data_IF_382475874205
#
_entry.id   IF_382475874205
#
_cell.length_a   1.000
_cell.length_b   1.000
_cell.length_c   1.000
_cell.angle_alpha   90.00
_cell.angle_beta   90.00
_cell.angle_gamma   90.00
#
_symmetry.space_group_name_H-M   'P 1'
#
loop_
_entity.id
_entity.type
_entity.pdbx_description
1 polymer ?
#
# COMPACT_ATOMS: atom_id res chain seq x y z
N UNK A 1 3.09 -26.07 2.89
CA UNK A 1 2.03 -26.07 4.14
C UNK A 1 2.89 -25.69 5.43
N UNK A 2 2.38 -25.64 6.73
CA UNK A 2 2.95 -25.16 7.20
C UNK A 2 2.10 -25.54 8.73
N UNK A 3 2.78 -26.60 9.35
CA UNK A 3 2.10 -27.43 10.95
C UNK A 3 2.60 -26.95 12.42
N UNK A 4 1.92 -26.92 13.24
CA UNK A 4 2.65 -27.14 14.66
C UNK A 4 2.07 -28.03 15.36
N UNK A 5 3.43 -28.68 16.05
CA UNK A 5 2.89 -29.95 16.89
C UNK A 5 3.53 -29.96 17.85
N UNK A 6 2.72 -30.25 18.96
CA UNK A 6 3.20 -30.70 20.09
C UNK A 6 3.55 -31.56 20.78
N UNK A 7 4.73 -31.35 20.63
CA UNK A 7 5.57 -33.16 21.61
C UNK A 7 6.11 -33.02 22.84
N UNK A 8 6.66 -34.33 23.57
CA UNK A 8 6.25 -34.72 25.01
C UNK A 8 7.28 -33.64 25.57
N UNK A 9 7.91 -32.58 24.92
CA UNK A 9 8.92 -31.88 25.98
C UNK A 9 9.39 -30.71 24.78
N UNK A 10 8.43 -30.25 23.70
CA UNK A 10 9.04 -29.86 22.73
C UNK A 10 7.79 -29.36 21.85
N UNK A 11 8.21 -27.87 21.10
CA UNK A 11 6.83 -28.08 19.71
C UNK A 11 7.81 -28.04 18.68
N UNK A 12 7.16 -28.32 17.86
CA UNK A 12 7.72 -28.80 16.24
C UNK A 12 6.99 -27.76 15.20
N UNK A 13 7.77 -26.83 14.56
CA UNK A 13 7.15 -26.20 13.55
C UNK A 13 7.22 -26.83 12.14
N UNK A 14 6.60 -27.05 11.44
CA UNK A 14 7.30 -27.69 10.06
C UNK A 14 6.66 -26.81 8.87
N UNK A 15 7.51 -27.17 7.79
CA UNK A 15 7.25 -25.51 6.36
C UNK A 15 7.29 -27.05 5.82
N UNK A 16 6.33 -27.58 4.77
CA UNK A 16 6.61 -28.56 3.79
C UNK A 16 7.03 -29.93 4.70
N UNK A 17 6.26 -30.25 5.54
CA UNK A 17 6.00 -31.58 6.30
C UNK A 17 7.62 -31.56 6.74
N UNK A 18 9.04 -30.96 7.21
CA UNK A 18 10.10 -30.84 7.39
C UNK A 18 10.42 -29.89 8.27
N UNK A 19 10.56 -30.37 9.34
CA UNK A 19 10.72 -29.66 10.97
C UNK A 19 11.82 -28.63 10.84
N UNK A 20 11.73 -27.46 10.63
CA UNK A 20 12.21 -25.84 10.90
C UNK A 20 12.66 -25.40 12.07
N UNK A 21 11.63 -25.96 12.75
CA UNK A 21 11.91 -25.12 14.43
C UNK A 21 11.76 -26.26 15.25
N UNK A 22 12.49 -26.44 16.51
CA UNK A 22 11.89 -27.00 17.26
C UNK A 22 12.52 -26.38 18.74
N UNK A 23 11.31 -26.23 19.29
CA UNK A 23 11.40 -25.35 21.01
C UNK A 23 11.06 -25.84 21.95
N UNK A 24 12.10 -26.06 23.06
CA UNK A 24 12.03 -27.27 24.15
C UNK A 24 11.10 -26.47 25.01
N UNK A 25 10.01 -27.08 25.27
CA UNK A 25 9.22 -27.00 26.67
C UNK A 25 9.05 -27.80 28.17
N UNK A 26 9.23 -27.03 28.64
CA UNK A 26 9.43 -27.64 30.37
C UNK A 26 8.13 -28.16 30.70
N UNK A 27 6.98 -27.59 30.18
CA UNK A 27 5.43 -28.04 30.84
C UNK A 27 4.80 -27.75 29.09
N UNK A 28 3.70 -28.94 29.54
CA UNK A 28 2.82 -28.70 27.87
C UNK A 28 1.86 -27.67 27.77
N UNK A 29 2.06 -27.53 26.95
CA UNK A 29 0.89 -25.85 26.45
C UNK A 29 -0.36 -26.37 26.96
N UNK A 30 -0.82 -27.44 27.17
CA UNK A 30 -2.78 -27.04 27.20
C UNK A 30 -2.90 -27.84 28.66
N UNK A 31 -3.29 -27.46 29.62
CA UNK A 31 -3.15 -27.95 30.89
C UNK A 31 -4.44 -28.59 30.95
N UNK A 32 -5.04 -29.78 31.42
CA UNK A 32 -6.11 -30.04 31.91
C UNK A 32 -6.81 -29.33 32.59
N UNK A 33 -7.56 -28.41 32.64
CA UNK A 33 -8.49 -27.99 34.08
C UNK A 33 -10.14 -28.86 33.98
N UNK A 34 -10.54 -29.26 35.16
CA UNK A 34 -11.45 -30.15 35.57
C UNK A 34 -11.47 -31.48 34.36
N UNK A 35 -10.72 -32.39 34.05
CA UNK A 35 -10.81 -33.16 32.90
C UNK A 35 -10.99 -32.62 31.29
N UNK A 36 -10.96 -31.34 30.95
CA UNK A 36 -11.24 -30.95 29.80
C UNK A 36 -9.67 -29.72 29.47
N UNK A 37 -9.64 -30.30 28.28
CA UNK A 37 -8.48 -28.83 27.63
C UNK A 37 -9.07 -27.83 27.25
N UNK A 38 -8.87 -26.25 27.38
CA UNK A 38 -9.42 -25.11 26.73
C UNK A 38 -8.67 -24.89 26.48
N UNK A 39 -8.64 -24.41 24.70
CA UNK A 39 -7.70 -23.34 23.63
C UNK A 39 -8.31 -22.55 23.23
N UNK A 40 -7.71 -21.55 22.75
CA UNK A 40 -7.79 -20.13 22.28
C UNK A 40 -7.03 -20.37 21.12
N UNK A 41 -7.25 -20.19 19.53
CA UNK A 41 -6.87 -20.20 18.60
C UNK A 41 -7.06 -18.95 17.57
N UNK A 42 -6.32 -17.95 16.99
CA UNK A 42 -6.48 -16.79 16.49
C UNK A 42 -5.78 -17.13 15.46
N UNK A 43 -6.37 -16.77 14.45
CA UNK A 43 -5.41 -16.22 12.82
C UNK A 43 -5.26 -15.13 12.50
N UNK A 44 -4.28 -14.98 11.79
CA UNK A 44 -4.11 -13.62 10.86
C UNK A 44 -4.54 -12.53 12.36
N UNK A 45 -3.73 -12.31 13.36
CA UNK A 45 -3.83 -11.37 14.32
C UNK A 45 -4.10 -12.01 15.41
N UNK A 46 -3.45 -10.96 16.52
CA UNK A 46 -3.37 -11.28 17.97
C UNK A 46 -4.47 -10.84 18.80
N UNK A 47 -4.83 -11.93 19.79
CA UNK A 47 -5.89 -10.72 20.85
C UNK A 47 -5.78 -9.69 21.14
N UNK A 48 -7.25 -9.10 21.45
CA UNK A 48 -7.12 -7.64 21.94
C UNK A 48 -6.34 -7.31 23.06
N UNK A 49 -5.66 -6.79 23.27
CA UNK A 49 -4.42 -5.62 24.29
C UNK A 49 -3.40 -6.94 25.08
N UNK A 50 -3.09 -7.64 23.91
CA UNK A 50 -1.67 -8.94 23.98
C UNK A 50 -0.86 -7.86 23.84
N UNK A 51 -0.44 -6.68 22.70
CA UNK A 51 0.67 -6.47 21.90
C UNK A 51 1.73 -5.64 23.45
N UNK A 52 0.81 -5.38 24.07
CA UNK A 52 2.43 -5.14 25.39
C UNK A 52 3.25 -6.39 25.89
N UNK A 53 2.29 -7.33 25.60
CA UNK A 53 2.79 -9.01 26.55
C UNK A 53 3.84 -9.74 25.51
N UNK A 54 3.75 -9.12 24.09
CA UNK A 54 4.96 -10.31 23.66
C UNK A 54 6.38 -9.85 23.69
N UNK A 55 6.80 -11.22 23.36
CA UNK A 55 8.03 -10.96 23.96
C UNK A 55 8.56 -9.82 22.74
N UNK A 56 8.46 -9.75 21.99
CA UNK A 56 9.16 -9.09 20.61
C UNK A 56 7.71 -8.58 19.77
N UNK A 57 7.86 -7.16 20.32
CA UNK A 57 6.74 -6.19 19.74
C UNK A 57 6.94 -6.71 17.78
N UNK A 58 5.15 -6.85 17.16
CA UNK A 58 5.18 -7.11 15.79
C UNK A 58 4.01 -6.49 15.38
N UNK A 59 3.87 -5.81 13.86
CA UNK A 59 2.62 -5.37 13.48
C UNK A 59 1.97 -6.89 13.00
N UNK A 60 0.80 -7.16 13.05
CA UNK A 60 0.21 -8.01 13.12
C UNK A 60 -0.54 -7.79 11.79
N UNK A 61 -0.43 -6.83 11.44
CA UNK A 61 -1.06 -7.04 9.69
C UNK A 61 -0.44 -8.35 9.07
N UNK A 62 -1.17 -8.86 8.24
CA UNK A 62 -0.87 -9.92 7.30
C UNK A 62 -1.79 -9.97 6.30
N UNK A 63 -1.22 -9.48 5.20
CA UNK A 63 -2.04 -9.63 3.79
C UNK A 63 -1.47 -11.16 3.16
N UNK A 64 -1.99 -11.94 3.61
CA UNK A 64 -1.77 -13.51 3.82
C UNK A 64 -3.10 -14.07 3.39
N UNK A 65 -3.04 -15.20 2.35
CA UNK A 65 -3.70 -16.21 2.09
C UNK A 65 -4.06 -17.22 2.57
N UNK A 66 -4.73 -18.02 3.25
CA UNK A 66 -4.75 -19.37 4.43
C UNK A 66 -5.94 -20.29 3.52
N UNK A 67 -5.26 -21.06 3.64
CA UNK A 67 -6.39 -22.33 2.92
C UNK A 67 -6.20 -23.68 3.69
N UNK A 68 -7.24 -24.94 3.13
CA UNK A 68 -6.65 -26.15 3.84
C UNK A 68 -6.47 -26.33 5.26
N UNK A 69 -6.85 -25.62 6.03
CA UNK A 69 -6.63 -25.20 7.53
C UNK A 69 -7.43 -26.56 8.05
N UNK A 70 -6.29 -26.88 8.89
CA UNK A 70 -6.66 -28.57 10.12
C UNK A 70 -6.23 -27.92 11.38
N UNK A 71 -7.28 -28.09 12.49
CA UNK A 71 -7.25 -27.96 13.63
C UNK A 71 -7.65 -28.69 14.31
N UNK A 72 -6.85 -29.70 14.72
CA UNK A 72 -7.15 -30.72 15.74
C UNK A 72 -7.65 -31.79 15.53
N UNK A 73 -7.98 -32.32 14.00
CA UNK A 73 -9.03 -32.84 13.11
C UNK A 73 -10.50 -32.75 13.43
N UNK A 74 -10.75 -31.61 14.19
CA UNK A 74 -11.83 -30.84 14.25
C UNK A 74 -12.72 -30.68 13.50
N UNK A 75 -12.37 -30.35 12.11
CA UNK A 75 -13.39 -30.15 10.88
C UNK A 75 -13.37 -28.65 10.91
N UNK A 76 -13.69 -28.23 9.58
CA UNK A 76 -14.11 -26.40 9.07
C UNK A 76 -15.01 -26.06 8.70
N UNK A 77 -16.56 -26.85 9.22
CA UNK A 77 -17.71 -26.52 8.74
C UNK A 77 -18.21 -26.01 9.01
N UNK A 78 -18.17 -24.70 10.08
CA UNK A 78 -18.65 -23.73 10.56
C UNK A 78 -18.36 -22.35 10.14
N UNK A 79 -16.49 -22.25 10.10
CA UNK A 79 -16.01 -21.27 9.47
C UNK A 79 -16.32 -21.28 8.06
N UNK A 80 -16.40 -22.40 7.19
CA UNK A 80 -15.66 -22.70 6.26
C UNK A 80 -17.68 -21.82 5.17
N UNK A 81 -18.77 -21.89 5.67
CA UNK A 81 -19.99 -21.13 5.35
C UNK A 81 -19.70 -19.69 5.84
N UNK A 82 -19.01 -18.93 6.78
CA UNK A 82 -19.18 -17.92 6.60
C UNK A 82 -18.07 -16.95 5.55
N UNK A 83 -17.10 -17.67 5.21
CA UNK A 83 -16.17 -17.13 4.40
C UNK A 83 -16.81 -17.12 2.71
N UNK A 84 -17.56 -18.75 2.75
CA UNK A 84 -18.22 -18.48 1.54
C UNK A 84 -19.26 -17.57 1.17
N UNK A 85 -19.90 -17.07 2.21
CA UNK A 85 -20.97 -16.03 2.02
C UNK A 85 -19.83 -14.89 2.16
N UNK A 86 -19.24 -14.29 2.07
CA UNK A 86 -18.56 -13.16 2.57
C UNK A 86 -17.35 -12.80 1.18
N UNK A 87 -17.79 -12.11 0.29
CA UNK A 87 -16.40 -12.22 -1.09
C UNK A 87 -15.29 -11.53 -0.55
N UNK A 88 -15.72 -10.78 0.33
CA UNK A 88 -14.40 -9.74 1.10
C UNK A 88 -13.30 -10.73 1.98
N UNK A 89 -13.81 -11.76 2.25
CA UNK A 89 -12.91 -12.72 2.63
C UNK A 89 -12.37 -14.17 2.05
N UNK A 90 -12.33 -13.87 0.83
CA UNK A 90 -12.20 -14.51 -0.86
C UNK A 90 -10.44 -13.62 -0.93
N UNK A 91 -9.19 -14.53 -0.93
CA UNK A 91 -8.36 -13.98 -1.74
C UNK A 91 -8.34 -14.04 -3.31
N UNK A 92 -7.41 -13.04 -4.01
CA UNK A 92 -7.18 -13.39 -5.36
C UNK A 92 -6.63 -14.79 -5.72
N UNK A 93 -7.06 -15.30 -7.02
CA UNK A 93 -6.52 -16.86 -7.13
C UNK A 93 -4.87 -16.77 -7.65
N UNK A 94 -4.81 -15.65 -8.58
CA UNK A 94 -3.14 -15.30 -8.61
C UNK A 94 -3.12 -13.78 -8.16
N UNK A 95 -2.25 -13.93 -7.72
CA UNK A 95 -1.42 -12.60 -7.12
C UNK A 95 0.26 -12.48 -8.09
N UNK A 96 0.46 -11.76 -7.82
CA UNK A 96 1.82 -10.95 -7.95
C UNK A 96 2.25 -9.92 -6.89
N UNK A 97 3.56 -9.24 -7.20
CA UNK A 97 3.98 -8.55 -5.66
C UNK A 97 3.59 -7.19 -6.44
N UNK A 98 3.20 -6.26 -4.77
CA UNK A 98 2.27 -5.10 -5.61
C UNK A 98 1.48 -5.03 -4.10
N UNK A 99 1.17 -3.60 -4.43
CA UNK A 99 -0.12 -3.40 -3.79
C UNK A 99 -1.13 -2.90 -4.64
N UNK A 100 -2.23 -3.28 -4.03
CA UNK A 100 -3.65 -3.10 -4.50
C UNK A 100 -4.98 -2.38 -4.39
N UNK A 101 -4.94 -1.18 -5.28
CA UNK A 101 -5.67 -0.20 -5.05
C UNK A 101 -6.85 -0.18 -6.03
N UNK A 102 -8.15 -0.23 -5.31
CA UNK A 102 -9.38 -0.87 -5.85
C UNK A 102 -10.25 0.36 -6.21
N UNK A 103 -9.89 1.78 -6.10
CA UNK A 103 -10.80 3.21 -6.32
C UNK A 103 -11.51 2.74 -5.33
N UNK A 104 -11.33 2.44 -4.28
CA UNK A 104 -12.72 2.90 -3.44
C UNK A 104 -12.09 3.71 -1.88
N UNK A 105 -10.57 4.02 -1.66
CA UNK A 105 -10.32 4.93 -1.31
C UNK A 105 -8.92 5.27 -1.20
N UNK A 106 -8.16 4.88 0.43
CA UNK A 106 -6.73 5.73 0.25
C UNK A 106 -5.94 4.77 1.43
N UNK A 107 -5.10 5.77 1.32
CA UNK A 107 -3.81 5.38 2.40
C UNK A 107 -3.10 6.58 2.69
N UNK A 108 -3.00 6.56 4.12
CA UNK A 108 -2.08 8.09 4.69
C UNK A 108 -0.81 7.30 5.07
N UNK A 109 0.40 8.44 5.32
CA UNK A 109 1.10 8.37 6.07
C UNK A 109 1.47 10.04 6.62
N UNK A 110 2.31 9.72 7.38
CA UNK A 110 3.02 11.01 8.26
C UNK A 110 4.16 10.57 7.94
N UNK A 111 5.09 11.88 6.89
CA UNK A 111 6.28 11.31 6.39
C UNK A 111 6.86 12.92 6.55
N UNK A 112 8.47 12.90 7.36
CA UNK A 112 9.18 14.08 7.85
C UNK A 112 10.16 14.03 5.82
N UNK A 113 9.72 14.92 5.21
CA UNK A 113 10.67 15.55 4.23
C UNK A 113 11.76 16.00 4.15
N UNK A 114 11.91 16.60 5.88
CA UNK A 114 13.19 18.22 6.05
C UNK A 114 14.41 17.09 6.13
N UNK A 115 15.27 17.89 5.31
CA UNK A 115 16.98 17.20 5.37
C UNK A 115 16.96 17.29 6.57
N UNK A 116 17.43 15.98 7.36
CA UNK A 116 17.96 16.41 8.91
C UNK A 116 19.42 17.21 9.03
N UNK A 117 20.21 17.52 7.66
CA UNK A 117 21.40 18.52 7.65
C UNK A 117 21.26 19.41 6.95
N UNK A 118 19.61 19.93 6.74
CA UNK A 118 19.68 21.33 6.75
C UNK A 118 17.83 21.85 6.57
N UNK A 119 17.71 21.93 7.81
CA UNK A 119 16.21 22.06 8.35
C UNK A 119 15.61 23.09 7.76
N UNK A 120 15.98 23.49 6.82
CA UNK A 120 15.26 24.69 5.96
C UNK A 120 15.15 24.23 4.79
N UNK A 121 15.79 22.78 4.31
CA UNK A 121 15.09 22.17 3.05
C UNK A 121 14.59 21.13 2.90
N UNK A 122 13.02 21.22 2.60
CA UNK A 122 12.64 19.57 2.15
C UNK A 122 12.75 19.15 0.70
N UNK A 123 12.65 18.06 1.02
CA UNK A 123 13.30 17.29 -0.95
C UNK A 123 11.86 15.89 -0.40
N UNK A 124 11.62 15.97 -1.85
CA UNK A 124 10.61 15.02 -1.71
C UNK A 124 11.26 13.91 -3.24
N UNK A 125 11.75 12.71 -2.85
CA UNK A 125 12.19 11.59 -4.30
C UNK A 125 11.21 10.81 -3.98
N UNK A 126 10.32 10.46 -4.89
CA UNK A 126 9.21 9.92 -5.27
C UNK A 126 9.79 8.55 -6.48
N UNK A 127 9.60 7.29 -6.53
CA UNK A 127 9.72 6.39 -7.40
C UNK A 127 8.17 5.72 -7.29
N UNK A 128 7.56 5.46 -8.23
CA UNK A 128 6.40 4.42 -8.29
C UNK A 128 6.50 3.74 -9.70
N UNK A 129 6.18 2.67 -9.17
CA UNK A 129 5.80 0.98 -10.18
C UNK A 129 4.70 1.03 -10.36
N UNK A 130 3.80 1.23 -11.46
CA UNK A 130 3.00 1.49 -11.60
C UNK A 130 1.91 0.48 -12.49
N UNK A 131 0.98 -0.15 -12.14
CA UNK A 131 -0.17 -0.93 -13.66
C UNK A 131 -1.85 -0.30 -13.64
N UNK A 132 -1.70 0.51 -14.04
CA UNK A 132 -3.15 1.01 -13.77
C UNK A 132 -4.46 0.19 -14.66
N UNK A 133 -5.39 0.09 -13.94
CA UNK A 133 -6.25 -0.35 -14.33
C UNK A 133 -7.64 0.46 -15.16
N UNK A 134 -7.40 1.56 -14.76
CA UNK A 134 -8.41 2.82 -14.78
C UNK A 134 -7.52 3.86 -15.55
N UNK A 135 -8.13 4.63 -16.11
CA UNK A 135 -7.16 5.48 -16.96
C UNK A 135 -6.83 7.43 -16.33
N UNK A 136 -8.02 7.90 -15.31
CA UNK A 136 -8.02 8.55 -14.57
C UNK A 136 -7.77 8.09 -12.61
N UNK A 137 -7.05 8.72 -11.84
CA UNK A 137 -6.80 8.64 -10.38
C UNK A 137 -5.85 9.66 -10.16
N UNK A 138 -5.68 9.96 -8.70
CA UNK A 138 -5.12 10.64 -7.85
C UNK A 138 -3.43 9.29 -7.49
N UNK A 139 -2.50 9.06 -7.69
CA UNK A 139 -1.61 8.20 -7.12
C UNK A 139 -0.74 8.62 -5.91
N UNK A 140 -0.34 9.54 -6.10
CA UNK A 140 0.24 9.80 -4.74
C UNK A 140 0.05 11.71 -4.46
N UNK A 141 -0.53 12.00 -3.07
CA UNK A 141 -0.68 13.81 -2.88
C UNK A 141 -0.37 14.01 -1.90
N UNK A 142 0.07 15.01 -1.61
CA UNK A 142 0.38 15.97 0.20
C UNK A 142 -1.29 16.91 0.46
N UNK A 143 -0.97 16.67 1.52
CA UNK A 143 -2.56 16.88 1.91
C UNK A 143 -2.15 17.80 3.35
N UNK A 144 -2.47 19.11 3.17
CA UNK A 144 -2.68 20.26 4.62
C UNK A 144 -3.80 21.12 4.82
N UNK A 145 -4.46 21.00 6.14
CA UNK A 145 -5.46 21.88 5.82
C UNK A 145 -6.51 22.22 5.09
N UNK A 146 -6.71 20.78 4.50
CA UNK A 146 -8.13 20.44 3.74
C UNK A 146 -7.81 21.41 2.17
N UNK A 147 -6.27 21.68 1.68
CA UNK A 147 -5.73 22.00 0.70
C UNK A 147 -4.90 20.29 0.31
N UNK A 148 -4.94 20.98 -1.30
CA UNK A 148 -3.95 20.20 -2.01
C UNK A 148 -2.87 20.27 -2.27
N UNK A 149 -1.86 20.51 -1.71
CA UNK A 149 -0.46 21.41 -1.84
C UNK A 149 0.12 20.62 -3.03
N UNK A 150 0.39 19.28 -2.96
CA UNK A 150 0.96 18.71 -4.45
C UNK A 150 -0.07 17.47 -4.56
N UNK A 151 -0.11 17.05 -5.78
CA UNK A 151 -0.92 15.80 -6.31
C UNK A 151 -0.07 15.54 -7.66
N UNK A 152 0.56 13.85 -7.78
CA UNK A 152 1.02 13.25 -8.76
C UNK A 152 -0.49 12.23 -9.43
N UNK A 153 -1.13 12.65 -10.45
CA UNK A 153 -2.09 12.13 -10.88
C UNK A 153 -2.44 11.40 -12.64
N UNK A 154 -2.97 10.45 -12.55
CA UNK A 154 -3.33 9.79 -14.08
C UNK A 154 -4.83 10.42 -14.65
N UNK A 155 -4.32 10.79 -15.52
CA UNK A 155 -5.86 11.08 -16.44
C UNK A 155 -6.12 10.65 -17.86
N UNK A 156 -7.48 10.53 -18.22
CA UNK A 156 -7.17 9.56 -19.54
C UNK A 156 -6.71 10.52 -20.45
N UNK A 157 -6.10 10.69 -21.68
CA UNK A 157 -5.94 11.25 -22.59
C UNK A 157 -6.66 11.53 -23.50
N UNK A 158 -6.95 12.42 -24.48
CA UNK A 158 -7.79 12.38 -26.10
C UNK A 158 -8.24 11.63 -26.90
N UNK A 159 -6.77 11.03 -26.79
CA UNK A 159 -6.79 9.31 -27.21
C UNK A 159 -7.75 8.58 -26.18
N UNK A 160 -8.43 7.61 -26.46
CA UNK A 160 -9.07 6.64 -25.85
C UNK A 160 -7.86 5.84 -25.20
N UNK A 161 -7.15 5.21 -25.93
CA UNK A 161 -6.20 4.30 -25.13
C UNK A 161 -5.03 4.66 -24.45
N UNK A 162 -4.49 6.01 -24.70
CA UNK A 162 -3.40 6.96 -23.67
C UNK A 162 -4.30 7.40 -22.60
N UNK A 163 -2.69 7.85 -21.93
CA UNK A 163 -2.82 8.35 -20.32
C UNK A 163 -2.08 9.25 -20.32
N UNK A 164 -2.26 10.32 -19.85
CA UNK A 164 -1.15 11.40 -19.84
C UNK A 164 -0.89 11.46 -17.94
N UNK A 165 0.28 11.76 -17.49
CA UNK A 165 0.86 11.77 -16.39
C UNK A 165 0.45 13.60 -15.51
N UNK A 166 -0.03 14.05 -14.74
CA UNK A 166 -0.46 15.42 -14.36
C UNK A 166 0.53 15.58 -12.80
N UNK A 167 1.24 16.48 -12.90
CA UNK A 167 1.67 17.22 -11.72
C UNK A 167 1.25 18.60 -11.43
N UNK A 168 0.68 18.40 -10.24
CA UNK A 168 0.18 20.03 -9.89
C UNK A 168 -0.02 20.32 -8.48
N UNK A 169 0.53 21.91 -8.46
CA UNK A 169 0.46 22.49 -7.17
C UNK A 169 -0.82 23.59 -6.91
N UNK A 170 -1.92 22.70 -5.88
CA UNK A 170 -3.36 23.04 -6.00
C UNK A 170 -3.56 22.47 -6.99
N UNK A 171 -4.57 23.56 -7.83
CA UNK A 171 -5.71 23.25 -8.59
C UNK A 171 -4.70 23.82 -9.89
N UNK A 172 -3.65 24.45 -10.25
CA UNK A 172 -2.47 24.25 -11.28
C UNK A 172 -1.79 23.12 -11.61
N UNK A 173 -1.82 22.91 -13.11
CA UNK A 173 -0.83 21.86 -13.33
C UNK A 173 0.53 22.50 -13.72
N UNK A 174 1.10 21.70 -12.82
CA UNK A 174 2.97 22.67 -13.22
C UNK A 174 3.61 21.77 -14.73
N UNK A 175 2.82 20.30 -14.65
CA UNK A 175 3.53 19.43 -15.32
C UNK A 175 2.97 18.53 -16.20
N UNK A 176 3.06 17.85 -17.26
CA UNK A 176 2.26 16.50 -17.90
C UNK A 176 2.85 15.93 -19.21
N UNK A 177 3.21 15.15 -18.81
CA UNK A 177 3.33 13.99 -19.72
C UNK A 177 2.30 13.02 -20.40
N UNK A 178 2.57 13.38 -21.88
CA UNK A 178 1.48 13.18 -22.67
C UNK A 178 1.57 11.75 -23.07
N UNK A 179 0.76 11.07 -23.41
CA UNK A 179 0.28 9.75 -24.34
C UNK A 179 0.93 8.91 -24.18
N UNK A 180 1.28 8.09 -22.95
CA UNK A 180 1.69 6.88 -22.45
C UNK A 180 0.94 6.09 -22.12
N UNK A 181 1.27 4.98 -22.69
CA UNK A 181 0.31 3.37 -22.59
C UNK A 181 0.61 2.72 -21.64
N UNK A 182 -0.26 3.23 -20.47
CA UNK A 182 -0.05 3.08 -19.25
C UNK A 182 -1.11 1.93 -18.59
N UNK A 183 -2.46 1.64 -19.12
CA UNK A 183 -3.32 0.59 -19.09
C UNK A 183 -3.20 -0.46 -19.58
N UNK A 184 -2.09 -1.17 -19.26
CA UNK A 184 -2.13 -2.80 -20.07
C UNK A 184 -1.81 -3.60 -19.17
N UNK A 185 -0.65 -4.67 -19.29
CA UNK A 185 -0.56 -5.85 -18.64
C UNK A 185 0.71 -5.53 -17.70
N UNK A 186 1.42 -4.34 -18.47
CA UNK A 186 2.70 -3.51 -18.00
C UNK A 186 2.86 -3.49 -16.53
N UNK A 187 3.86 -3.41 -16.41
CA UNK A 187 4.42 -2.41 -15.73
C UNK A 187 5.21 -0.95 -15.47
N UNK A 188 4.90 0.15 -15.39
CA UNK A 188 5.58 1.10 -15.28
C UNK A 188 6.16 1.59 -14.62
N UNK A 189 7.17 2.29 -15.03
CA UNK A 189 8.34 3.28 -13.59
C UNK A 189 8.05 4.41 -13.78
N UNK A 190 7.71 5.20 -12.79
CA UNK A 190 7.95 6.58 -12.35
C UNK A 190 8.44 7.32 -11.46
N UNK A 191 9.31 8.11 -11.99
CA UNK A 191 10.34 9.05 -11.28
C UNK A 191 10.07 10.66 -10.60
N UNK A 192 10.31 10.79 -9.63
CA UNK A 192 9.95 12.85 -9.54
C UNK A 192 10.75 12.96 -8.40
N UNK A 193 11.16 14.11 -8.56
CA UNK A 193 11.59 14.74 -7.65
C UNK A 193 11.58 16.31 -7.36
N UNK A 194 10.88 16.71 -6.26
CA UNK A 194 10.25 17.67 -6.14
C UNK A 194 10.89 18.73 -4.57
N UNK A 195 11.23 19.93 -4.77
CA UNK A 195 11.48 20.44 -3.41
C UNK A 195 11.39 22.40 -4.17
N UNK A 196 11.76 23.06 -3.22
CA UNK A 196 11.64 24.37 -3.22
C UNK A 196 12.09 25.54 -4.58
N UNK A 197 12.89 24.95 -4.84
CA UNK A 197 13.33 25.56 -6.41
C UNK A 197 13.18 24.76 -7.54
N UNK A 198 12.43 23.43 -7.69
CA UNK A 198 11.96 22.95 -9.30
C UNK A 198 11.60 21.57 -8.51
N UNK A 199 11.16 21.28 -10.30
CA UNK A 199 10.53 19.89 -10.34
C UNK A 199 11.30 19.19 -11.72
N UNK A 200 11.06 17.45 -11.03
CA UNK A 200 12.15 16.88 -12.33
C UNK A 200 11.10 15.35 -12.46
N UNK A 201 10.77 15.08 -13.57
CA UNK A 201 9.76 14.18 -13.68
C UNK A 201 10.35 13.35 -14.78
N UNK A 202 10.44 11.93 -14.56
CA UNK A 202 11.25 11.28 -15.36
C UNK A 202 10.44 9.84 -15.77
N UNK A 203 9.77 9.42 -16.79
CA UNK A 203 9.70 7.92 -17.25
C UNK A 203 10.88 7.10 -17.85
N UNK A 204 11.16 5.74 -18.38
CA UNK A 204 12.25 5.27 -18.81
C UNK A 204 11.93 5.70 -20.18
N UNK A 205 10.29 6.26 -21.09
CA UNK A 205 10.51 7.17 -22.35
C UNK A 205 10.93 8.42 -22.35
N UNK A 206 10.59 9.29 -21.37
CA UNK A 206 10.84 10.88 -21.35
C UNK A 206 11.57 11.28 -20.52
N UNK A 207 12.93 11.20 -20.45
CA UNK A 207 13.53 12.24 -19.22
C UNK A 207 13.30 13.69 -19.18
N UNK A 208 12.02 14.44 -18.90
CA UNK A 208 11.87 15.52 -18.76
C UNK A 208 12.10 16.33 -17.83
N UNK A 209 13.12 17.15 -17.83
CA UNK A 209 13.55 18.45 -16.40
C UNK A 209 12.41 19.35 -16.62
N UNK A 210 11.64 19.40 -16.07
CA UNK A 210 10.64 20.57 -15.87
C UNK A 210 11.28 21.82 -15.08
N UNK A 211 12.10 22.96 -15.59
CA UNK A 211 12.69 23.79 -14.91
C UNK A 211 11.80 25.36 -15.65
N UNK A 212 10.84 25.70 -15.15
CA UNK A 212 10.32 27.06 -15.43
C UNK A 212 10.73 28.34 -14.48
N UNK A 213 11.12 29.20 -14.83
CA UNK A 213 11.53 30.63 -14.18
C UNK A 213 9.70 30.84 -13.98
N UNK A 214 8.70 31.13 -14.28
CA UNK A 214 7.44 31.23 -14.08
C UNK A 214 7.01 30.45 -12.91
N UNK A 215 7.18 29.43 -12.62
CA UNK A 215 6.69 28.36 -12.08
C UNK A 215 7.11 28.76 -10.05
N UNK A 216 7.58 29.94 -10.24
CA UNK A 216 8.24 30.24 -8.69
C UNK A 216 7.31 30.32 -7.67
N UNK A 217 6.28 31.21 -8.02
CA UNK A 217 4.61 31.05 -7.34
C UNK A 217 3.98 29.87 -6.80
N UNK A 218 4.57 29.12 -7.47
CA UNK A 218 3.78 27.52 -7.22
C UNK A 218 5.01 27.08 -5.86
N UNK A 219 5.94 26.56 -6.28
CA UNK A 219 6.57 26.68 -5.67
C UNK A 219 6.72 27.22 -3.72
N UNK A 220 6.61 28.30 -3.94
CA UNK A 220 6.27 29.11 -2.57
C UNK A 220 5.26 28.92 -2.19
N UNK A 221 4.30 28.21 -2.90
CA UNK A 221 2.84 28.01 -2.19
C UNK A 221 3.35 26.75 -1.71
N UNK A 222 3.74 25.84 -2.30
CA UNK A 222 4.41 24.49 -1.65
C UNK A 222 5.06 24.43 -0.44
N UNK A 223 5.96 25.94 -0.50
CA UNK A 223 7.31 25.40 0.67
C UNK A 223 6.12 26.09 2.03
N UNK A 224 5.46 27.00 1.07
CA UNK A 224 4.65 27.88 2.89
C UNK A 224 3.62 26.60 3.76
N UNK A 225 3.12 25.21 2.61
CA UNK A 225 2.30 24.35 3.21
C UNK A 225 3.34 23.32 3.82
N UNK A 226 4.93 22.87 3.13
CA UNK A 226 5.56 22.43 4.30
C UNK A 226 6.06 22.59 5.40
N UNK A 227 5.43 24.02 5.57
CA UNK A 227 6.52 24.35 7.12
C UNK A 227 5.14 24.20 7.65
N UNK A 228 4.05 23.50 7.33
CA UNK A 228 3.10 23.23 8.32
C UNK A 228 2.83 21.70 8.47
N UNK A 229 2.27 21.26 8.74
CA UNK A 229 1.69 19.85 9.36
C UNK A 229 1.32 19.19 7.71
N UNK A 230 1.73 17.88 7.10
CA UNK A 230 1.25 17.62 5.89
C UNK A 230 1.18 16.14 6.00
N UNK A 231 0.04 15.86 5.47
CA UNK A 231 0.19 13.90 5.19
C UNK A 231 0.17 13.72 4.08
N UNK A 232 0.78 12.81 3.74
CA UNK A 232 1.08 11.88 2.43
C UNK A 232 0.10 10.79 2.69
N UNK A 233 -0.68 11.23 0.93
CA UNK A 233 -1.89 10.11 0.73
C UNK A 233 -1.61 9.55 -0.79
N UNK A 234 -1.86 8.26 -0.13
CA UNK A 234 -1.76 7.32 -1.79
C UNK A 234 -3.11 6.41 -1.84
N UNK A 235 -2.78 6.59 -3.59
CA UNK A 235 -4.43 5.84 -4.23
C UNK A 235 -5.50 6.95 -4.17
N UNK A 236 -5.61 8.33 -4.02
CA UNK A 236 -6.88 9.10 -3.77
C UNK A 236 -6.14 10.43 -2.97
N UNK A 237 -7.94 10.62 -2.71
CA UNK A 237 -7.30 12.39 -1.74
C UNK A 237 -8.74 12.06 -0.63
N UNK A 238 -8.62 12.14 0.55
CA UNK A 238 -9.23 12.57 1.38
C UNK A 238 -10.71 13.57 1.30
N UNK A 239 -12.00 13.49 1.56
CA UNK A 239 -12.53 14.63 1.54
C UNK A 239 -11.97 15.75 1.34
N UNK A 240 -12.12 16.77 0.18
CA UNK A 240 -11.48 18.09 0.15
C UNK A 240 -12.76 18.59 -0.77
N UNK A 241 -12.82 20.45 -0.87
CA UNK A 241 -13.67 20.93 -1.44
C UNK A 241 -13.51 21.02 -3.08
N UNK A 242 -14.24 20.83 -3.67
CA UNK A 242 -13.76 20.99 -5.03
C UNK A 242 -13.06 22.32 -5.58
N UNK A 243 -12.24 21.99 -6.49
CA UNK A 243 -11.70 22.67 -7.35
C UNK A 243 -9.94 23.07 -6.74
N UNK A 244 -9.46 22.36 -5.51
CA UNK A 244 -8.61 22.46 -5.10
C UNK A 244 -7.87 21.71 -5.58
N UNK A 245 -7.96 21.03 -6.31
CA UNK A 245 -7.00 19.81 -7.30
C UNK A 245 -7.69 19.45 -8.74
N UNK A 246 -6.84 19.15 -9.59
CA UNK A 246 -7.37 18.94 -10.82
C UNK A 246 -8.00 17.66 -11.39
N UNK A 247 -7.76 16.94 -10.43
CA UNK A 247 -8.30 15.46 -10.09
C UNK A 247 -8.41 14.83 -9.19
N UNK A 248 -9.08 13.99 -8.33
CA UNK A 248 -9.88 14.29 -7.26
C UNK A 248 -10.34 12.40 -7.13
N UNK A 249 -10.30 11.78 -8.43
CA UNK A 249 -10.95 10.53 -8.31
C UNK A 249 -9.65 9.69 -7.52
N UNK A 250 -9.95 8.53 -7.09
CA UNK A 250 -9.48 7.25 -6.63
C UNK A 250 -8.64 6.37 -7.67
N UNK A 251 -7.28 6.04 -7.13
CA UNK A 251 -6.25 5.20 -7.86
C UNK A 251 -7.29 3.86 -8.27
N UNK A 252 -7.43 3.51 -9.54
CA UNK A 252 -7.39 1.98 -9.68
C UNK A 252 -6.51 1.20 -10.51
N UNK A 253 -5.69 0.40 -9.82
CA UNK A 253 -4.84 -0.46 -10.21
C UNK A 253 -3.75 -0.93 -8.95
N UNK A 254 -2.51 -1.48 -9.72
CA UNK A 254 -1.63 -1.70 -9.03
C UNK A 254 -0.19 -0.75 -8.98
N UNK A 255 -0.16 -0.69 -7.22
CA UNK A 255 1.09 0.58 -7.47
C UNK A 255 2.55 0.25 -6.34
N UNK A 256 3.50 0.16 -6.32
CA UNK A 256 4.27 0.67 -5.42
C UNK A 256 4.84 1.56 -5.26
N UNK A 257 5.34 2.15 -4.26
CA UNK A 257 6.26 3.79 -3.66
C UNK A 257 7.26 3.64 -3.02
N UNK A 258 7.73 3.93 -3.63
CA UNK A 258 9.36 4.63 -2.61
C UNK A 258 9.29 6.26 -2.61
N UNK A 259 9.69 6.18 -1.34
CA UNK A 259 10.08 8.33 -1.11
C UNK A 259 10.97 8.03 0.13
N UNK A 260 11.99 9.03 -0.93
CA UNK A 260 13.28 9.00 -0.26
C UNK A 260 14.16 8.56 0.38
N UNK A 261 14.47 7.14 -0.86
CA UNK A 261 14.96 6.21 -0.46
C UNK A 261 14.28 4.47 0.01
N UNK A 262 12.88 5.12 1.04
CA UNK A 262 11.84 4.27 1.58
C UNK A 262 11.24 3.75 1.08
N UNK A 263 11.03 2.46 0.73
CA UNK A 263 9.73 1.51 0.51
C UNK A 263 8.33 1.92 1.44
N UNK A 264 7.46 2.33 1.23
CA UNK A 264 6.19 2.38 1.74
C UNK A 264 5.76 0.61 2.12
N UNK A 265 5.38 0.70 2.94
CA UNK A 265 5.24 -0.22 3.53
C UNK A 265 3.20 -0.16 3.77
N UNK A 266 1.86 -0.49 3.47
CA UNK A 266 0.87 -0.21 4.09
C UNK A 266 0.25 -0.62 4.92
N UNK A 267 1.38 -1.45 5.52
CA UNK A 267 0.57 -2.15 7.07
C UNK A 267 1.04 -0.97 8.18
N UNK A 268 1.68 -0.56 7.77
CA UNK A 268 2.32 1.00 8.40
C UNK A 268 1.74 2.42 8.60
N UNK A 269 1.03 2.05 7.19
CA UNK A 269 -0.07 3.54 6.81
C UNK A 269 -0.65 3.73 8.43
N UNK A 270 -0.80 4.96 8.93
CA UNK A 270 -1.36 5.69 10.09
C UNK A 270 -3.04 5.58 9.64
N UNK A 271 -3.24 5.69 8.42
CA UNK A 271 -4.74 5.05 7.99
C UNK A 271 -4.46 4.48 6.71
N UNK A 272 -5.11 3.47 6.54
CA UNK A 272 -5.27 2.67 5.13
C UNK A 272 -6.66 2.36 5.30
N UNK A 273 -7.71 2.52 4.29
CA UNK A 273 -8.60 1.74 3.48
C UNK A 273 -8.80 0.08 3.11
N UNK A 274 -9.68 -0.69 3.92
CA UNK A 274 -9.85 -1.69 3.98
C UNK A 274 -9.76 -2.55 2.83
N UNK A 275 -10.06 -1.84 1.73
CA UNK A 275 -10.37 -2.28 0.80
C UNK A 275 -8.70 -2.64 0.06
N UNK A 276 -7.98 -1.72 0.40
CA UNK A 276 -6.71 -1.74 -0.66
C UNK A 276 -5.80 -2.99 0.22
N UNK A 277 -5.71 -3.61 -0.53
CA UNK A 277 -4.78 -4.65 -0.36
C UNK A 277 -2.83 -4.29 -0.04
N UNK A 278 -1.68 -4.47 0.97
CA UNK A 278 -0.86 -4.04 1.40
C UNK A 278 0.56 -4.49 0.28
N UNK A 279 0.18 -5.83 0.20
CA UNK A 279 1.39 -6.47 -0.73
C UNK A 279 0.98 -7.40 -1.50
N UNK A 280 0.01 -7.36 -1.91
CA UNK A 280 -0.58 -8.40 -2.92
C UNK A 280 -1.49 -7.57 -4.27
N UNK A 281 -1.33 -8.13 -5.58
CA UNK A 281 -1.92 -7.27 -6.63
C UNK A 281 -2.34 -8.67 -7.41
N UNK A 282 -3.76 -8.14 -7.91
CA UNK A 282 -4.14 -9.73 -8.78
C UNK A 282 -3.34 -9.64 -10.18
N UNK A 283 -2.88 -10.79 -10.81
CA UNK A 283 -2.22 -10.93 -11.96
C UNK A 283 -3.20 -10.35 -13.21
N UNK A 284 -2.14 -9.48 -14.10
CA UNK A 284 -2.88 -9.36 -14.94
C UNK A 284 -3.60 -10.38 -15.82
N UNK A 285 -4.43 -10.74 -16.37
CA UNK A 285 -4.83 -11.80 -17.26
C UNK A 285 -4.39 -11.86 -18.23
N UNK A 286 -2.94 -12.43 -18.91
CA UNK A 286 -2.96 -12.83 -19.81
C UNK A 286 -3.70 -13.10 -20.54
N UNK A 287 -4.14 -12.62 -22.26
CA UNK A 287 -4.71 -13.26 -23.30
C UNK A 287 -4.19 -14.34 -23.92
N UNK A 288 -4.29 -15.05 -22.90
CA UNK A 288 -3.98 -16.16 -23.83
C UNK A 288 -4.78 -16.42 -25.27
N UNK A 289 -4.12 -15.62 -26.41
CA UNK A 289 -4.76 -16.74 -27.75
C UNK A 289 -5.44 -17.82 -27.67
N UNK A 290 -6.73 -18.64 -28.12
CA UNK A 290 -6.81 -19.56 -28.09
C UNK A 290 -6.12 -20.66 -29.19
#
# INVERSE_FOLDING_TARGET
MVSVEELEKSISVKIAKEATMNINIPTSLFESTNGSVETKVYFAGLPRKVEDTLIKPINPRLDGCIRGWNLMNQGTSRVEKVIQEKQNKHCFITVEKGSYYPGSGVAQFDIDYYDVSNPEAWQINVTLNIRPSTGTGVMFALVSGGTVPFALSLVDSSSEKLQDILVSVGNMVLARIEALSLCSSQQSHLEFRINRKGLELSTPLEGGTISSEDLQRQFDTLDKAMKGTVATYLGGLPVVPLDVTPVDAFYNGCMEVNVNGVQLDLDEATFKHNDIRAHSCPSALENKSP
#
